data_IF_095387940035
#
_entry.id   IF_095387940035
#
_cell.length_a   1.000
_cell.length_b   1.000
_cell.length_c   1.000
_cell.angle_alpha   90.00
_cell.angle_beta   90.00
_cell.angle_gamma   90.00
#
_symmetry.space_group_name_H-M   'P 1'
#
loop_
_entity.id
_entity.type
_entity.pdbx_description
1 polymer ?
#
# COMPACT_ATOMS: atom_id res chain seq x y z
N UNK A 1 10.86 14.13 -30.65
CA UNK A 1 10.98 13.65 -29.48
C UNK A 1 11.79 14.79 -28.91
N UNK A 2 11.26 16.18 -29.06
CA UNK A 2 11.66 17.33 -28.26
C UNK A 2 11.05 16.78 -27.09
N UNK A 3 9.76 16.50 -26.17
CA UNK A 3 9.69 15.99 -24.93
C UNK A 3 9.61 15.25 -24.28
N UNK A 4 11.16 14.20 -24.89
CA UNK A 4 11.68 13.42 -24.31
C UNK A 4 12.99 14.05 -23.70
N UNK A 5 13.51 15.21 -24.26
CA UNK A 5 14.78 15.75 -23.89
C UNK A 5 14.34 16.69 -22.29
N UNK A 6 13.13 17.80 -22.89
CA UNK A 6 12.71 17.82 -21.48
C UNK A 6 12.12 17.40 -20.43
N UNK A 7 11.41 16.15 -20.55
CA UNK A 7 11.16 15.04 -19.18
C UNK A 7 12.68 14.87 -18.72
N UNK A 8 13.77 14.12 -19.37
CA UNK A 8 14.96 14.01 -19.02
C UNK A 8 15.73 15.45 -18.29
N UNK A 9 15.70 15.98 -19.00
CA UNK A 9 16.04 17.88 -18.22
C UNK A 9 15.84 17.65 -16.94
N UNK A 10 14.15 17.85 -17.23
CA UNK A 10 13.54 17.67 -15.73
C UNK A 10 13.39 16.79 -14.71
N UNK A 11 13.64 15.43 -15.29
CA UNK A 11 14.42 14.05 -13.88
C UNK A 11 15.64 14.61 -13.42
N UNK A 12 16.56 14.88 -14.12
CA UNK A 12 17.95 14.99 -14.15
C UNK A 12 17.92 17.04 -12.79
N UNK A 13 17.12 17.99 -12.96
CA UNK A 13 17.49 18.93 -12.42
C UNK A 13 16.77 18.73 -10.92
N UNK A 14 15.10 17.60 -10.90
CA UNK A 14 14.17 17.40 -9.64
C UNK A 14 15.43 16.63 -8.37
N UNK A 15 16.21 15.78 -9.36
CA UNK A 15 17.25 14.47 -8.65
C UNK A 15 18.46 15.55 -7.79
N UNK A 16 18.93 16.73 -8.83
CA UNK A 16 19.81 17.40 -8.21
C UNK A 16 19.13 18.84 -7.26
N UNK A 17 18.08 18.70 -7.48
CA UNK A 17 17.46 19.66 -6.09
C UNK A 17 17.35 18.81 -5.16
N UNK A 18 16.56 17.80 -5.05
CA UNK A 18 16.43 16.30 -4.22
C UNK A 18 17.59 16.90 -2.97
N UNK A 19 18.67 15.93 -3.92
CA UNK A 19 20.21 16.12 -2.97
C UNK A 19 20.73 17.24 -2.59
N UNK A 20 20.89 18.19 -3.61
CA UNK A 20 21.04 19.90 -2.56
C UNK A 20 20.16 20.34 -1.72
N UNK A 21 18.84 19.54 -1.56
CA UNK A 21 17.92 20.40 -0.30
C UNK A 21 18.28 18.83 0.73
N UNK A 22 18.43 18.18 0.32
CA UNK A 22 18.89 16.98 1.61
C UNK A 22 20.37 17.43 2.28
N UNK A 23 21.41 17.95 1.41
CA UNK A 23 22.87 18.05 1.60
C UNK A 23 22.59 19.54 2.47
N UNK A 24 21.95 20.07 1.96
CA UNK A 24 21.54 21.82 3.09
C UNK A 24 21.49 21.01 4.25
N UNK A 25 19.85 20.56 4.31
CA UNK A 25 19.17 19.70 6.01
C UNK A 25 20.43 19.00 6.36
N UNK A 26 21.17 18.41 5.86
CA UNK A 26 21.88 17.80 6.81
C UNK A 26 23.04 18.48 7.61
N UNK A 27 23.26 19.83 6.87
CA UNK A 27 24.06 20.87 7.10
C UNK A 27 23.84 21.58 8.36
N UNK A 28 22.57 21.84 7.85
CA UNK A 28 21.72 22.95 9.23
C UNK A 28 21.69 21.80 10.26
N UNK A 29 21.58 20.75 10.55
CA UNK A 29 21.58 19.74 11.47
C UNK A 29 23.14 19.94 12.35
N UNK A 30 23.78 19.40 11.11
CA UNK A 30 25.38 19.12 11.55
C UNK A 30 25.91 20.77 12.75
N UNK A 31 25.65 21.89 11.98
CA UNK A 31 25.93 23.07 12.65
C UNK A 31 24.76 23.32 13.66
N UNK A 32 23.87 23.07 14.17
CA UNK A 32 22.60 22.74 15.55
C UNK A 32 23.47 22.09 16.40
N UNK A 33 23.78 20.75 15.40
CA UNK A 33 24.21 19.58 16.71
C UNK A 33 26.49 20.15 17.01
N UNK A 34 26.75 21.44 16.51
CA UNK A 34 28.11 22.49 17.46
C UNK A 34 28.89 21.33 15.83
N UNK A 35 28.86 20.55 15.09
CA UNK A 35 29.86 19.85 13.96
C UNK A 35 29.59 21.33 12.88
N UNK A 36 30.73 20.57 12.33
CA UNK A 36 31.41 21.92 11.30
C UNK A 36 29.97 20.92 9.91
N UNK A 37 30.09 21.96 8.78
CA UNK A 37 29.36 21.95 7.89
C UNK A 37 30.03 20.57 6.56
N UNK A 38 29.85 20.04 6.18
CA UNK A 38 30.09 19.29 5.28
C UNK A 38 30.86 20.04 4.26
N UNK A 39 32.44 19.54 3.40
CA UNK A 39 32.45 20.11 2.22
C UNK A 39 32.34 19.74 0.94
N UNK A 40 32.18 20.83 0.04
CA UNK A 40 31.62 20.93 -0.88
C UNK A 40 31.80 19.47 -1.93
N UNK A 41 33.28 19.07 -1.83
CA UNK A 41 33.75 17.70 -1.95
C UNK A 41 32.86 16.83 -2.20
N UNK A 42 32.09 16.37 -0.66
CA UNK A 42 30.58 15.46 -0.55
C UNK A 42 29.57 15.62 -1.08
N UNK A 43 29.48 17.22 -1.50
CA UNK A 43 28.27 17.44 -2.46
C UNK A 43 28.14 16.97 -3.81
N UNK A 44 29.53 16.89 -4.16
CA UNK A 44 30.06 16.44 -5.87
C UNK A 44 30.20 14.86 -6.05
N UNK A 45 30.39 14.24 -4.45
CA UNK A 45 30.31 12.65 -4.64
C UNK A 45 28.37 12.42 -4.69
N UNK A 46 28.00 13.04 -4.30
CA UNK A 46 26.27 12.99 -3.71
C UNK A 46 25.80 13.27 -5.14
N UNK A 47 26.67 14.37 -6.03
CA UNK A 47 25.58 14.28 -7.57
C UNK A 47 26.56 13.53 -8.62
N UNK A 48 27.37 12.79 -8.16
CA UNK A 48 27.95 11.64 -9.10
C UNK A 48 26.47 10.48 -9.92
N UNK A 49 25.77 10.07 -9.22
CA UNK A 49 24.78 9.46 -9.69
C UNK A 49 24.22 10.65 -10.63
N UNK A 50 23.71 11.38 -10.65
CA UNK A 50 22.91 12.19 -11.72
C UNK A 50 24.14 12.51 -12.89
N UNK A 51 25.22 12.92 -12.77
CA UNK A 51 26.00 12.94 -13.66
C UNK A 51 26.05 11.66 -14.39
N UNK A 52 26.34 10.72 -14.23
CA UNK A 52 25.81 9.26 -14.57
C UNK A 52 24.78 8.95 -15.09
N UNK A 53 23.36 9.60 -14.92
CA UNK A 53 22.30 9.58 -15.68
C UNK A 53 22.15 10.06 -16.34
N UNK A 54 22.69 11.47 -16.67
CA UNK A 54 22.69 12.64 -17.83
C UNK A 54 23.59 11.94 -18.52
N UNK A 55 25.04 11.64 -18.61
CA UNK A 55 25.51 10.60 -19.57
C UNK A 55 24.79 9.28 -20.14
N UNK A 56 23.88 8.35 -19.23
CA UNK A 56 22.82 7.89 -20.07
C UNK A 56 22.23 8.30 -20.67
N UNK A 57 21.25 8.98 -20.38
CA UNK A 57 20.09 10.05 -21.32
C UNK A 57 20.66 10.66 -22.45
N UNK A 58 22.07 11.11 -22.61
CA UNK A 58 22.91 11.45 -23.67
C UNK A 58 23.34 10.44 -24.45
N UNK A 59 23.43 9.39 -23.57
CA UNK A 59 23.85 8.21 -24.58
C UNK A 59 22.63 7.48 -25.54
N UNK A 60 21.42 6.92 -24.94
CA UNK A 60 20.00 6.95 -25.56
C UNK A 60 19.88 7.94 -26.41
N UNK A 61 19.36 9.64 -25.86
CA UNK A 61 19.45 10.36 -27.12
C UNK A 61 20.12 10.16 -28.49
N UNK A 62 21.38 9.70 -28.69
CA UNK A 62 22.27 9.52 -29.53
C UNK A 62 22.37 8.17 -30.64
N UNK A 63 21.79 7.03 -29.53
CA UNK A 63 21.72 6.06 -30.18
C UNK A 63 20.19 5.89 -30.54
N UNK A 64 19.61 6.36 -30.01
CA UNK A 64 17.82 6.02 -30.42
C UNK A 64 17.36 4.42 -29.56
N UNK A 65 18.64 3.86 -28.51
CA UNK A 65 18.02 2.60 -28.17
C UNK A 65 18.27 2.49 -26.96
N UNK A 66 17.41 3.04 -26.13
CA UNK A 66 16.99 2.92 -24.88
C UNK A 66 17.44 1.61 -23.67
N UNK A 67 18.66 1.40 -23.53
CA UNK A 67 18.99 0.06 -22.41
C UNK A 67 17.99 0.13 -21.15
N UNK A 68 17.36 -0.65 -21.52
CA UNK A 68 16.86 -1.32 -20.14
C UNK A 68 17.54 -1.59 -18.87
N UNK A 69 17.66 -0.74 -18.07
CA UNK A 69 18.61 -0.96 -16.99
C UNK A 69 17.71 -1.33 -15.90
N UNK A 70 18.15 -3.19 -15.81
CA UNK A 70 17.14 -4.00 -14.79
C UNK A 70 16.76 -5.02 -15.55
N UNK A 71 16.38 -6.06 -14.76
CA UNK A 71 15.76 -7.24 -15.51
C UNK A 71 14.22 -6.90 -15.34
N UNK A 72 13.67 -7.19 -16.02
CA UNK A 72 11.95 -6.86 -16.53
C UNK A 72 11.56 -7.78 -15.59
N UNK A 73 10.28 -7.43 -14.30
CA UNK A 73 9.21 -8.11 -13.60
C UNK A 73 9.76 -9.35 -14.49
N UNK A 74 9.91 -10.58 -13.63
CA UNK A 74 9.99 -11.70 -14.28
C UNK A 74 8.45 -12.46 -14.73
N UNK A 75 8.13 -13.44 -15.42
CA UNK A 75 6.67 -14.08 -15.57
C UNK A 75 6.06 -13.88 -14.71
N UNK A 76 6.57 -15.09 -13.38
CA UNK A 76 6.19 -15.29 -12.31
C UNK A 76 5.47 -14.13 -11.35
N UNK A 77 6.40 -13.13 -11.74
CA UNK A 77 5.68 -11.97 -10.85
C UNK A 77 4.79 -11.20 -11.51
N UNK A 78 4.49 -11.02 -12.59
CA UNK A 78 3.92 -10.53 -13.19
C UNK A 78 2.66 -11.58 -13.08
N UNK A 79 2.77 -12.69 -13.60
CA UNK A 79 1.38 -13.74 -12.72
C UNK A 79 0.52 -13.63 -11.66
N UNK A 80 1.61 -13.63 -10.52
CA UNK A 80 1.40 -13.22 -9.17
C UNK A 80 0.85 -11.74 -9.02
N UNK A 81 1.18 -10.72 -9.60
CA UNK A 81 0.40 -9.70 -10.00
C UNK A 81 -1.29 -9.54 -10.37
N UNK A 82 -1.27 -10.20 -11.36
CA UNK A 82 -2.26 -10.69 -12.27
C UNK A 82 -3.01 -11.36 -11.22
N UNK A 83 -3.26 -12.38 -10.35
CA UNK A 83 -3.65 -13.23 -9.63
C UNK A 83 -4.42 -12.25 -8.01
N UNK A 84 -3.29 -11.33 -7.63
CA UNK A 84 -4.05 -11.06 -6.77
C UNK A 84 -4.86 -9.60 -7.11
N UNK A 85 -4.82 -8.98 -8.29
CA UNK A 85 -5.44 -8.41 -9.08
C UNK A 85 -6.65 -8.65 -9.05
N UNK A 86 -6.93 -10.04 -9.55
CA UNK A 86 -8.35 -10.85 -9.68
C UNK A 86 -8.97 -11.48 -8.60
N UNK A 87 -8.42 -11.55 -7.63
CA UNK A 87 -8.72 -11.36 -6.12
C UNK A 87 -9.54 -10.30 -5.89
N UNK A 88 -8.80 -9.29 -6.16
CA UNK A 88 -8.79 -7.91 -5.37
C UNK A 88 -10.65 -7.44 -6.42
N UNK A 89 -10.57 -8.17 -7.59
CA UNK A 89 -11.94 -7.62 -8.71
C UNK A 89 -13.04 -8.59 -7.83
N UNK A 90 -12.84 -9.82 -7.72
CA UNK A 90 -13.88 -11.04 -7.37
C UNK A 90 -14.48 -9.83 -5.69
N UNK A 91 -13.50 -9.63 -5.38
CA UNK A 91 -13.84 -8.96 -3.71
C UNK A 91 -14.49 -7.97 -3.77
N UNK A 92 -14.63 -6.95 -4.57
CA UNK A 92 -14.90 -5.75 -4.85
C UNK A 92 -16.08 -6.09 -5.82
N UNK A 93 -16.18 -7.07 -6.67
CA UNK A 93 -17.67 -7.57 -7.49
C UNK A 93 -18.58 -8.12 -5.93
N UNK A 94 -18.33 -8.75 -4.78
CA UNK A 94 -19.36 -9.35 -4.45
C UNK A 94 -19.63 -8.23 -3.11
N UNK A 95 -18.84 -7.28 -2.94
CA UNK A 95 -19.00 -6.42 -1.68
C UNK A 95 -19.86 -5.66 -2.83
N UNK A 96 -19.98 -5.26 -3.75
CA UNK A 96 -20.46 -3.96 -4.74
C UNK A 96 -22.39 -4.59 -4.87
N UNK A 97 -22.22 -5.90 -5.07
CA UNK A 97 -23.75 -6.82 -5.14
C UNK A 97 -23.98 -7.46 -3.89
N UNK A 98 -23.39 -7.14 -2.61
CA UNK A 98 -24.02 -7.41 -1.59
C UNK A 98 -24.69 -5.97 -0.96
N UNK A 99 -23.83 -4.79 -1.57
CA UNK A 99 -24.67 -3.36 -1.06
C UNK A 99 -25.69 -3.49 -1.91
N UNK A 100 -26.01 -3.39 -3.33
CA UNK A 100 -26.91 -3.47 -3.84
C UNK A 100 -27.77 -4.56 -3.62
N UNK A 101 -27.74 -5.38 -3.12
CA UNK A 101 -28.90 -6.64 -2.81
C UNK A 101 -29.58 -5.92 -1.25
N UNK A 102 -28.77 -5.17 -0.47
CA UNK A 102 -29.23 -4.83 1.01
C UNK A 102 -29.29 -3.24 0.88
N UNK A 103 -29.77 -3.06 0.01
CA UNK A 103 -29.89 -1.38 -0.30
C UNK A 103 -30.74 -0.81 0.29
N UNK A 104 -32.19 -1.51 0.33
CA UNK A 104 -33.85 -1.33 0.99
C UNK A 104 -33.51 -1.81 2.30
N UNK A 105 -32.66 -2.67 3.17
CA UNK A 105 -33.01 -3.40 3.73
C UNK A 105 -32.17 -2.97 5.15
N UNK A 106 -32.53 -2.80 6.11
CA UNK A 106 -31.96 -2.49 7.39
C UNK A 106 -31.63 -3.63 8.26
N UNK A 107 -30.45 -4.47 7.79
CA UNK A 107 -30.31 -5.48 8.94
C UNK A 107 -30.00 -5.40 10.41
N UNK A 108 -29.13 -3.75 10.67
CA UNK A 108 -28.89 -3.65 12.21
C UNK A 108 -30.12 -4.46 13.00
N UNK A 109 -31.23 -4.21 13.33
CA UNK A 109 -32.12 -4.46 14.23
C UNK A 109 -32.48 -6.15 13.97
N UNK A 110 -32.65 -6.46 13.00
CA UNK A 110 -32.78 -8.09 13.21
C UNK A 110 -31.33 -8.55 13.84
N UNK A 111 -30.30 -8.16 13.11
CA UNK A 111 -29.45 -8.79 14.10
C UNK A 111 -29.20 -8.20 15.89
N UNK A 112 -29.51 -7.00 16.10
CA UNK A 112 -29.31 -6.99 17.35
C UNK A 112 -30.49 -7.05 18.40
N UNK A 113 -31.79 -7.77 17.69
CA UNK A 113 -32.58 -7.71 18.82
C UNK A 113 -33.49 -8.86 18.52
N UNK A 114 -33.08 -9.85 17.61
CA UNK A 114 -34.05 -10.65 17.03
C UNK A 114 -33.68 -11.98 16.91
N UNK A 115 -32.28 -11.61 16.45
CA UNK A 115 -31.00 -13.15 16.17
C UNK A 115 -30.53 -13.46 17.76
N UNK A 116 -30.52 -14.55 17.97
CA UNK A 116 -30.19 -15.23 18.61
C UNK A 116 -28.67 -15.07 18.95
N UNK A 117 -27.91 -13.94 19.08
CA UNK A 117 -25.75 -14.05 18.98
C UNK A 117 -25.48 -15.46 19.26
N UNK A 118 -26.03 -16.13 20.12
CA UNK A 118 -25.41 -17.71 20.12
C UNK A 118 -24.90 -18.19 18.72
N UNK A 119 -26.01 -18.20 17.90
CA UNK A 119 -26.08 -18.55 16.28
C UNK A 119 -25.13 -18.30 15.65
N UNK A 120 -24.65 -17.00 15.79
CA UNK A 120 -23.83 -16.18 15.07
C UNK A 120 -22.15 -16.51 15.52
N UNK A 121 -22.04 -17.01 16.98
CA UNK A 121 -20.78 -17.28 18.08
C UNK A 121 -20.77 -19.06 17.32
N UNK A 122 -21.46 -19.65 17.01
CA UNK A 122 -21.70 -20.96 16.50
C UNK A 122 -20.62 -20.81 15.24
N UNK A 123 -21.59 -20.26 14.43
CA UNK A 123 -20.95 -20.40 13.09
C UNK A 123 -19.37 -19.49 12.76
N UNK A 124 -18.93 -18.47 13.92
CA UNK A 124 -17.80 -17.74 13.78
C UNK A 124 -16.88 -18.88 14.50
N UNK A 125 -17.11 -19.76 14.98
CA UNK A 125 -16.48 -21.06 15.41
C UNK A 125 -16.18 -22.14 14.16
N UNK A 126 -17.11 -22.66 14.43
CA UNK A 126 -17.37 -23.86 13.17
C UNK A 126 -16.58 -23.35 11.82
N UNK A 127 -16.60 -22.46 10.63
CA UNK A 127 -16.05 -22.09 10.11
C UNK A 127 -14.44 -21.13 10.22
N UNK A 128 -14.23 -20.90 11.39
CA UNK A 128 -12.85 -20.42 11.70
C UNK A 128 -13.21 -18.92 11.35
N UNK A 129 -14.26 -18.35 11.43
CA UNK A 129 -14.39 -16.64 10.88
C UNK A 129 -14.07 -15.59 12.04
N UNK A 130 -14.07 -14.97 11.92
CA UNK A 130 -13.30 -13.87 13.03
C UNK A 130 -14.64 -13.11 13.32
N UNK A 131 -14.92 -13.47 14.87
CA UNK A 131 -16.13 -13.21 15.32
C UNK A 131 -16.12 -11.68 15.44
N UNK A 132 -15.16 -10.63 14.93
CA UNK A 132 -15.41 -8.94 14.64
C UNK A 132 -15.80 -8.51 13.55
N UNK A 133 -15.47 -9.79 12.69
CA UNK A 133 -16.48 -9.20 11.19
C UNK A 133 -17.99 -9.64 11.43
N UNK A 134 -18.53 -10.17 12.54
CA UNK A 134 -20.11 -9.77 12.72
C UNK A 134 -20.22 -8.74 13.96
N UNK A 135 -19.70 -8.67 15.05
CA UNK A 135 -19.96 -8.28 16.11
C UNK A 135 -19.38 -7.18 15.57
N UNK A 136 -19.60 -5.90 15.99
CA UNK A 136 -18.48 -4.45 16.59
C UNK A 136 -18.12 -4.31 17.94
N UNK A 137 -17.12 -4.14 18.43
CA UNK A 137 -16.58 -4.01 19.67
C UNK A 137 -17.61 -3.45 20.48
N UNK A 138 -18.46 -3.03 20.60
CA UNK A 138 -19.67 -3.04 21.27
C UNK A 138 -20.57 -3.78 21.44
N UNK A 139 -21.02 -4.29 20.77
CA UNK A 139 -21.70 -5.53 20.35
C UNK A 139 -20.95 -7.12 20.99
N UNK A 140 -19.60 -6.91 21.01
CA UNK A 140 -19.16 -7.89 21.95
C UNK A 140 -19.33 -7.89 22.98
N UNK A 141 -19.06 -6.75 23.48
CA UNK A 141 -19.29 -6.07 24.80
C UNK A 141 -20.85 -6.64 25.29
N UNK A 142 -22.19 -6.15 24.96
CA UNK A 142 -23.37 -6.61 24.99
C UNK A 142 -23.11 -8.41 25.25
N UNK A 143 -22.89 -8.62 23.96
CA UNK A 143 -23.11 -10.12 23.59
C UNK A 143 -22.19 -11.38 24.66
N UNK A 144 -21.15 -10.64 25.22
CA UNK A 144 -20.41 -11.58 25.89
C UNK A 144 -20.64 -12.60 26.53
N UNK A 145 -21.54 -12.52 27.33
CA UNK A 145 -22.16 -13.91 27.88
C UNK A 145 -22.53 -14.79 26.56
N UNK A 146 -22.53 -14.90 25.59
CA UNK A 146 -23.28 -15.81 24.42
C UNK A 146 -21.55 -15.97 23.70
N UNK A 147 -20.33 -15.17 23.65
CA UNK A 147 -18.99 -15.61 22.99
C UNK A 147 -18.70 -16.66 24.24
N UNK A 148 -19.13 -16.55 25.56
CA UNK A 148 -18.55 -17.60 26.55
C UNK A 148 -18.66 -18.71 27.01
N UNK A 149 -20.22 -18.95 26.22
CA UNK A 149 -20.89 -19.70 27.18
C UNK A 149 -21.26 -21.43 25.72
N UNK A 150 -20.35 -20.82 24.63
CA UNK A 150 -21.18 -21.41 23.54
C UNK A 150 -19.84 -22.38 23.00
N UNK A 151 -20.36 -23.31 22.58
CA UNK A 151 -18.83 -24.33 21.86
C UNK A 151 -19.82 -24.30 20.32
N UNK A 152 -18.77 -25.13 19.38
CA UNK A 152 -19.22 -25.36 18.00
C UNK A 152 -20.06 -25.85 17.70
N UNK A 153 -20.49 -27.15 18.73
CA UNK A 153 -21.90 -27.95 18.11
C UNK A 153 -23.19 -27.83 19.29
N UNK A 154 -23.01 -26.41 19.13
CA UNK A 154 -24.40 -25.98 20.02
C UNK A 154 -25.41 -25.53 18.93
N UNK A 155 -27.15 -26.20 19.57
CA UNK A 155 -28.22 -26.09 19.08
C UNK A 155 -29.10 -25.49 19.79
N UNK A 156 -29.51 -24.65 18.42
CA UNK A 156 -30.95 -23.57 19.57
C UNK A 156 -32.17 -24.27 19.79
#
# INVERSE_FOLDING_TARGET
MEWIKEHQAYLLEEQTQKIKKKFEKDNEKRVADGEKEMKVTELNERLEPVKEMEKKFNKENKTGKVEAEGKGPTVEKIEAAITKLEQRVETMSLQAQDKEDNKEVALGTSKINYIDPRLTVVFSKKFNVPIEKFFSKALREKFEWAIKSVEEDWEF
#
